data_IF_284525535613
#
_entry.id   IF_284525535613
#
_cell.length_a   1.000
_cell.length_b   1.000
_cell.length_c   1.000
_cell.angle_alpha   90.00
_cell.angle_beta   90.00
_cell.angle_gamma   90.00
#
_symmetry.space_group_name_H-M   'P 1'
#
loop_
_entity.id
_entity.type
_entity.pdbx_description
1 polymer ?
#
# COMPACT_ATOMS: atom_id res chain seq x y z
N UNK A 1 -8.73 -30.62 7.21
CA UNK A 1 -9.36 -30.40 6.49
C UNK A 1 -9.28 -29.37 5.02
N UNK A 2 -9.60 -29.41 4.11
CA UNK A 2 -9.42 -28.44 3.63
C UNK A 2 -9.24 -27.01 3.76
N UNK A 3 -7.89 -26.36 3.48
CA UNK A 3 -8.21 -25.04 4.07
C UNK A 3 -8.77 -23.59 3.49
N UNK A 4 -9.18 -23.30 4.44
CA UNK A 4 -10.09 -21.60 3.43
C UNK A 4 -9.63 -20.71 2.88
N UNK A 5 -9.14 -20.91 1.63
CA UNK A 5 -7.90 -19.95 1.06
C UNK A 5 -9.10 -18.36 0.75
N UNK A 6 -8.48 -17.46 0.37
CA UNK A 6 -8.54 -16.44 0.07
C UNK A 6 -7.61 -15.69 -1.05
N UNK A 7 -7.59 -15.30 -1.84
CA UNK A 7 -6.63 -14.27 -2.27
C UNK A 7 -6.99 -12.82 -2.78
N UNK A 8 -6.74 -12.06 -1.92
CA UNK A 8 -6.85 -10.56 -2.75
C UNK A 8 -5.69 -9.80 -3.42
N UNK A 9 -6.29 -9.45 -4.86
CA UNK A 9 -5.17 -8.86 -5.96
C UNK A 9 -5.64 -7.58 -5.91
N UNK A 10 -4.18 -6.52 -6.02
CA UNK A 10 -4.69 -5.32 -5.96
C UNK A 10 -3.89 -4.60 -7.32
N UNK A 11 -4.57 -3.69 -7.24
CA UNK A 11 -4.00 -2.39 -8.99
C UNK A 11 -3.71 -1.24 -8.28
N UNK A 12 -3.12 -0.68 -7.88
CA UNK A 12 -2.66 0.77 -7.13
C UNK A 12 -1.57 1.61 -7.35
N UNK A 13 -1.91 2.69 -8.00
CA UNK A 13 -1.00 3.75 -8.33
C UNK A 13 -0.72 4.45 -6.72
N UNK A 14 -1.59 5.24 -5.72
CA UNK A 14 -1.40 5.86 -4.73
C UNK A 14 -0.82 4.89 -3.28
N UNK A 15 -1.58 3.82 -3.68
CA UNK A 15 -1.33 3.09 -2.68
C UNK A 15 -2.99 3.39 -1.87
N UNK A 16 -4.22 3.96 -2.31
CA UNK A 16 -5.62 3.69 -1.93
C UNK A 16 -6.02 2.37 -2.12
N UNK A 17 -5.85 1.50 -3.12
CA UNK A 17 -6.07 0.01 -3.42
C UNK A 17 -5.56 -0.78 -2.66
N UNK A 18 -4.32 -0.65 -2.34
CA UNK A 18 -3.33 -1.63 -1.42
C UNK A 18 -3.80 -1.55 0.00
N UNK A 19 -3.96 -0.66 0.59
CA UNK A 19 -4.81 -0.57 2.11
C UNK A 19 -6.42 -1.21 1.72
N UNK A 20 -6.92 -0.52 1.30
CA UNK A 20 -8.22 -1.34 1.00
C UNK A 20 -8.41 -3.06 0.48
N UNK A 21 -7.07 -3.40 0.10
CA UNK A 21 -6.80 -4.95 -0.08
C UNK A 21 -6.25 -5.68 1.31
N UNK A 22 -5.63 -4.59 1.91
CA UNK A 22 -5.10 -5.35 3.38
C UNK A 22 -6.33 -4.98 4.11
N UNK A 23 -7.22 -4.15 4.18
CA UNK A 23 -8.61 -3.96 5.11
C UNK A 23 -9.06 -5.72 4.69
N UNK A 24 -9.48 -5.74 3.70
CA UNK A 24 -10.25 -6.81 3.34
C UNK A 24 -9.54 -7.98 3.58
N UNK A 25 -8.36 -8.05 3.69
CA UNK A 25 -7.57 -9.17 4.49
C UNK A 25 -7.89 -9.68 5.33
N UNK A 26 -7.21 -8.60 6.48
CA UNK A 26 -7.77 -8.74 7.76
C UNK A 26 -9.14 -9.25 8.07
N UNK A 27 -10.52 -8.57 7.28
CA UNK A 27 -11.57 -9.35 7.47
C UNK A 27 -11.76 -10.56 7.12
N UNK A 28 -11.06 -11.24 6.02
CA UNK A 28 -10.97 -12.42 6.08
C UNK A 28 -10.50 -13.02 6.80
N UNK A 29 -9.58 -12.98 7.01
CA UNK A 29 -8.69 -13.49 8.86
C UNK A 29 -9.32 -13.33 9.78
N UNK A 30 -10.50 -12.68 9.76
CA UNK A 30 -10.98 -12.54 11.31
C UNK A 30 -12.58 -13.60 10.70
N UNK A 31 -12.77 -14.01 9.41
CA UNK A 31 -13.54 -15.16 8.92
C UNK A 31 -12.66 -16.46 8.68
N UNK A 32 -11.98 -16.77 9.40
CA UNK A 32 -10.61 -17.69 9.34
C UNK A 32 -10.58 -18.63 8.09
N UNK A 33 -10.33 -17.37 7.07
CA UNK A 33 -9.55 -17.65 6.28
C UNK A 33 -8.07 -17.61 6.11
N UNK A 34 -7.69 -18.52 5.62
CA UNK A 34 -5.67 -18.01 5.17
C UNK A 34 -5.86 -17.65 3.60
N UNK A 35 -5.51 -16.24 3.97
CA UNK A 35 -5.60 -15.14 3.08
C UNK A 35 -4.36 -14.25 2.75
N UNK A 36 -4.47 -14.30 1.28
CA UNK A 36 -2.98 -13.76 0.88
C UNK A 36 -3.10 -12.46 -0.21
N UNK A 37 -2.92 -11.50 0.10
CA UNK A 37 -2.63 -10.01 -0.09
C UNK A 37 -1.58 -9.74 -0.90
N UNK A 38 -1.55 -9.36 -2.31
CA UNK A 38 -0.73 -9.72 -3.25
C UNK A 38 -1.30 -8.56 -4.23
N UNK A 39 0.01 -7.70 -4.96
CA UNK A 39 0.16 -6.94 -5.94
C UNK A 39 0.09 -7.95 -7.01
N UNK A 40 -1.18 -7.11 -8.68
CA UNK A 40 -1.35 -7.63 -9.48
C UNK A 40 -0.01 -8.19 -10.50
N UNK A 41 1.37 -7.06 -10.25
CA UNK A 41 2.48 -7.43 -10.72
C UNK A 41 3.70 -8.11 -9.85
N UNK A 42 3.46 -8.32 -8.68
CA UNK A 42 4.28 -9.72 -8.08
C UNK A 42 3.50 -11.38 -7.87
N UNK A 43 1.97 -10.93 -8.25
CA UNK A 43 1.35 -12.36 -8.34
C UNK A 43 1.57 -12.93 -10.44
N UNK A 44 1.92 -14.47 -10.17
CA UNK A 44 1.97 -14.82 -11.31
C UNK A 44 0.49 -15.44 -12.12
N UNK A 45 -0.01 -14.26 -12.99
CA UNK A 45 -1.05 -14.91 -13.78
C UNK A 45 -2.12 -16.40 -13.85
N UNK A 46 -0.98 -17.08 -14.49
CA UNK A 46 -1.05 -18.45 -14.95
C UNK A 46 -1.60 -19.28 -13.75
N UNK A 47 -0.96 -18.54 -12.38
CA UNK A 47 -1.47 -19.49 -11.24
C UNK A 47 -3.68 -19.53 -10.64
N UNK A 48 -3.43 -18.35 -11.70
CA UNK A 48 -5.71 -17.84 -11.13
C UNK A 48 -5.88 -19.61 -11.73
N UNK A 49 -5.78 -20.24 -12.39
CA UNK A 49 -6.77 -21.12 -12.75
C UNK A 49 -6.87 -22.31 -11.31
N UNK A 50 -6.12 -21.77 -10.73
CA UNK A 50 -5.66 -22.83 -9.22
C UNK A 50 -6.47 -22.58 -8.35
N UNK A 51 -6.45 -20.69 -8.49
CA UNK A 51 -7.29 -20.34 -7.12
C UNK A 51 -9.05 -20.17 -7.29
N UNK A 52 -9.63 -20.94 -6.02
CA UNK A 52 -10.96 -20.53 -5.75
C UNK A 52 -11.65 -19.17 -5.79
N UNK A 53 -11.18 -19.03 -4.54
CA UNK A 53 -11.80 -17.68 -4.30
C UNK A 53 -11.20 -16.79 -4.48
N UNK A 54 -11.15 -15.41 -5.29
CA UNK A 54 -9.85 -14.18 -5.52
C UNK A 54 -10.96 -12.91 -5.54
N UNK A 55 -10.77 -12.05 -4.96
CA UNK A 55 -11.11 -10.65 -4.86
C UNK A 55 -9.91 -9.96 -5.28
N UNK A 56 -10.57 -9.00 -6.02
CA UNK A 56 -10.22 -8.13 -7.07
C UNK A 56 -9.62 -6.35 -6.35
N UNK A 57 -9.10 -5.94 -6.01
CA UNK A 57 -9.57 -4.45 -5.95
C UNK A 57 -8.59 -3.38 -6.58
N UNK A 58 -9.32 -3.31 -7.89
CA UNK A 58 -8.38 -2.10 -8.77
C UNK A 58 -8.73 -0.49 -8.39
N UNK A 59 -7.37 0.54 -8.80
CA UNK A 59 -8.04 1.46 -8.90
C UNK A 59 -7.76 1.98 -10.58
N UNK A 60 -8.33 2.89 -11.27
CA UNK A 60 -8.67 3.47 -12.84
C UNK A 60 -7.55 4.32 -12.30
N UNK A 61 -6.66 4.97 -13.27
CA UNK A 61 -5.40 5.69 -13.78
C UNK A 61 -5.86 6.66 -14.89
N UNK A 62 -5.08 7.83 -14.62
CA UNK A 62 -5.19 8.18 -15.77
C UNK A 62 -6.79 8.96 -16.58
N UNK A 63 -6.42 8.80 -18.09
CA UNK A 63 -7.57 8.61 -18.88
C UNK A 63 -8.19 6.88 -19.01
N UNK A 64 -7.92 6.26 -17.33
CA UNK A 64 -9.01 4.69 -18.10
C UNK A 64 -8.25 3.91 -17.93
N UNK A 65 -6.82 3.83 -17.60
CA UNK A 65 -5.99 3.16 -17.94
C UNK A 65 -5.60 2.25 -16.41
N UNK A 66 -5.17 1.25 -16.38
CA UNK A 66 -4.53 0.30 -15.11
C UNK A 66 -2.86 1.05 -14.98
N UNK A 67 -3.48 1.15 -12.92
CA UNK A 67 -2.11 1.22 -12.63
C UNK A 67 -0.96 0.50 -12.77
N UNK A 68 0.36 0.78 -12.77
CA UNK A 68 1.51 0.05 -13.23
C UNK A 68 1.71 -1.09 -12.94
N UNK A 69 1.24 -1.11 -11.87
CA UNK A 69 1.50 -2.20 -11.11
C UNK A 69 0.74 -3.71 -11.26
N UNK A 70 -0.34 -2.89 -12.11
CA UNK A 70 -1.52 -4.15 -12.63
C UNK A 70 -1.30 -4.23 -14.37
N UNK A 71 -0.12 -3.20 -15.00
CA UNK A 71 0.04 -3.74 -16.27
C UNK A 71 -0.06 -4.73 -17.15
N UNK A 72 1.00 -5.66 -16.38
CA UNK A 72 1.55 -7.20 -17.17
C UNK A 72 0.61 -8.00 -17.36
N UNK A 73 -0.16 -8.11 -15.87
CA UNK A 73 -1.55 -8.52 -15.82
C UNK A 73 -2.82 -8.27 -16.69
N UNK A 74 -2.90 -7.15 -16.95
CA UNK A 74 -3.93 -6.10 -17.71
C UNK A 74 -3.64 -6.80 -18.53
N UNK A 75 -2.71 -6.64 -19.40
CA UNK A 75 -2.23 -7.40 -20.57
C UNK A 75 -2.64 -8.81 -21.22
N UNK A 76 -1.95 -9.65 -20.29
CA UNK A 76 -2.27 -11.12 -20.18
C UNK A 76 -3.95 -11.62 -20.27
N UNK A 77 -4.37 -10.78 -19.31
CA UNK A 77 -5.83 -11.69 -19.00
C UNK A 77 -6.70 -11.03 -20.19
N UNK A 78 -6.00 -10.01 -21.08
CA UNK A 78 -7.17 -9.33 -22.13
C UNK A 78 -6.56 -10.68 -23.64
N UNK A 79 -5.96 -11.24 -23.24
CA UNK A 79 -5.36 -12.01 -24.70
C UNK A 79 -6.25 -12.70 -25.13
N UNK A 80 -6.89 -12.59 -26.59
CA UNK A 80 -8.11 -13.23 -27.50
C UNK A 80 -7.82 -14.57 -27.45
N UNK A 81 -6.48 -15.25 -27.85
CA UNK A 81 -6.30 -16.53 -27.46
C UNK A 81 -6.66 -17.34 -25.90
N UNK A 82 -7.01 -16.79 -24.84
CA UNK A 82 -7.89 -17.38 -23.57
C UNK A 82 -8.57 -18.11 -23.78
N UNK A 83 -8.62 -19.64 -23.17
CA UNK A 83 -10.15 -20.24 -23.16
C UNK A 83 -10.81 -19.57 -22.48
N UNK A 84 -12.27 -20.06 -22.64
CA UNK A 84 -13.41 -19.00 -22.32
C UNK A 84 -14.00 -19.83 -21.04
N UNK A 85 -13.18 -20.91 -20.53
CA UNK A 85 -13.56 -21.73 -19.29
C UNK A 85 -12.30 -21.75 -18.49
N UNK A 86 -11.27 -21.20 -18.76
CA UNK A 86 -9.86 -20.82 -18.40
C UNK A 86 -9.93 -20.80 -16.52
N UNK A 87 -10.64 -20.15 -15.89
CA UNK A 87 -11.40 -19.64 -15.11
C UNK A 87 -12.98 -20.02 -13.99
N UNK A 88 -13.45 -21.25 -14.69
CA UNK A 88 -14.52 -21.74 -14.64
C UNK A 88 -14.64 -22.82 -12.86
N UNK A 89 -13.44 -22.58 -11.94
CA UNK A 89 -13.34 -22.92 -10.91
C UNK A 89 -13.34 -21.56 -9.78
N UNK A 90 -13.46 -20.62 -10.53
CA UNK A 90 -12.78 -19.22 -9.57
C UNK A 90 -14.39 -18.60 -9.23
N UNK A 91 -14.79 -18.79 -7.95
CA UNK A 91 -15.35 -17.33 -7.16
C UNK A 91 -15.03 -16.47 -7.51
N UNK A 92 -15.57 -14.79 -7.47
CA UNK A 92 -14.60 -14.03 -7.56
C UNK A 92 -15.58 -12.85 -7.12
N UNK A 93 -14.98 -11.18 -6.59
CA UNK A 93 -15.49 -10.24 -6.69
C UNK A 93 -14.35 -9.23 -7.15
N UNK A 94 -15.16 -8.16 -7.71
CA UNK A 94 -14.31 -6.62 -7.51
C UNK A 94 -14.88 -5.90 -7.05
N UNK A 95 -13.65 -4.95 -6.36
CA UNK A 95 -13.48 -3.32 -6.29
C UNK A 95 -12.91 -2.57 -7.20
N UNK A 96 -13.64 -1.64 -7.79
CA UNK A 96 -12.86 -0.53 -8.01
C UNK A 96 -13.45 0.50 -7.68
N UNK A 97 -11.99 1.19 -7.50
CA UNK A 97 -11.86 2.45 -6.65
C UNK A 97 -11.42 3.79 -7.99
N UNK A 98 -12.04 4.66 -8.14
CA UNK A 98 -12.26 5.90 -9.42
C UNK A 98 -12.57 7.15 -8.67
N UNK A 99 -12.91 7.72 -9.34
CA UNK A 99 -13.26 8.97 -9.25
C UNK A 99 -14.81 9.38 -10.50
N UNK A 100 -15.55 9.80 -10.27
CA UNK A 100 -16.26 10.21 -11.04
C UNK A 100 -16.79 11.94 -11.70
N UNK A 101 -15.50 12.84 -11.21
CA UNK A 101 -15.23 13.50 -12.30
C UNK A 101 -14.55 13.25 -13.47
N UNK A 102 -13.71 12.02 -13.50
CA UNK A 102 -13.72 11.51 -14.99
C UNK A 102 -14.60 10.73 -15.83
N UNK A 103 -13.99 11.25 -16.88
CA UNK A 103 -15.40 10.20 -18.21
C UNK A 103 -15.32 8.88 -18.00
N UNK A 104 -13.99 8.30 -17.71
CA UNK A 104 -14.09 6.88 -17.32
C UNK A 104 -13.68 6.56 -16.05
N UNK A 105 -14.87 6.22 -14.93
CA UNK A 105 -15.28 6.55 -13.90
C UNK A 105 -15.10 4.46 -13.85
N UNK A 106 -14.42 4.09 -12.94
CA UNK A 106 -14.34 2.72 -12.24
C UNK A 106 -13.84 2.06 -13.74
N UNK A 107 -12.94 2.21 -14.93
CA UNK A 107 -13.23 1.74 -16.21
C UNK A 107 -12.60 0.37 -15.81
N UNK A 108 -11.62 0.24 -15.26
CA UNK A 108 -10.91 -0.81 -15.15
C UNK A 108 -11.17 -1.78 -14.37
N UNK A 109 -11.99 -1.36 -13.31
CA UNK A 109 -13.03 -2.39 -12.13
C UNK A 109 -13.66 -2.97 -13.33
N UNK A 110 -15.08 -2.15 -13.95
CA UNK A 110 -16.00 -2.85 -14.55
C UNK A 110 -15.00 -3.57 -15.89
N UNK A 111 -13.95 -3.27 -16.71
CA UNK A 111 -13.70 -3.96 -17.43
C UNK A 111 -13.20 -5.33 -17.04
N UNK A 112 -12.06 -5.28 -16.04
CA UNK A 112 -11.70 -6.85 -15.45
C UNK A 112 -13.41 -7.67 -15.14
N UNK A 113 -14.24 -7.04 -14.20
CA UNK A 113 -15.52 -7.68 -14.23
C UNK A 113 -16.03 -8.38 -15.46
N UNK A 114 -16.07 -7.78 -16.52
CA UNK A 114 -16.66 -8.57 -17.79
C UNK A 114 -15.94 -9.82 -17.91
N UNK A 115 -14.07 -9.22 -18.58
CA UNK A 115 -13.45 -9.72 -18.62
C UNK A 115 -13.71 -11.12 -17.97
N UNK A 116 -13.58 -11.60 -16.51
CA UNK A 116 -13.49 -12.83 -15.44
C UNK A 116 -14.76 -13.37 -16.16
N UNK A 117 -15.87 -12.67 -16.53
CA UNK A 117 -17.04 -13.44 -16.77
C UNK A 117 -17.05 -14.25 -17.80
N UNK A 118 -16.19 -13.31 -19.06
CA UNK A 118 -15.84 -13.77 -20.57
C UNK A 118 -14.93 -15.29 -20.21
N UNK A 119 -13.98 -15.52 -19.32
CA UNK A 119 -13.55 -16.14 -19.06
C UNK A 119 -13.63 -18.09 -18.15
N UNK A 120 -14.83 -17.50 -17.65
CA UNK A 120 -15.83 -18.45 -17.08
C UNK A 120 -16.02 -18.51 -15.29
N UNK A 121 -15.47 -17.21 -14.78
CA UNK A 121 -15.26 -17.30 -13.68
C UNK A 121 -16.50 -16.79 -13.27
N UNK A 122 -16.87 -17.32 -11.51
CA UNK A 122 -18.65 -17.02 -11.28
C UNK A 122 -18.25 -15.64 -10.33
N UNK A 123 -19.24 -14.68 -10.12
CA UNK A 123 -18.76 -13.08 -9.62
C UNK A 123 -20.08 -13.78 -8.35
N UNK A 124 -19.49 -13.41 -7.24
CA UNK A 124 -19.92 -13.43 -5.97
C UNK A 124 -21.28 -11.84 -6.02
N UNK A 125 -21.01 -10.71 -6.35
CA UNK A 125 -21.65 -9.60 -6.58
C UNK A 125 -21.25 -9.10 -7.87
N UNK A 126 -22.09 -8.21 -7.97
CA UNK A 126 -21.83 -6.81 -8.90
C UNK A 126 -20.75 -6.02 -8.51
N UNK A 127 -19.92 -5.56 -9.42
CA UNK A 127 -18.78 -4.73 -8.60
C UNK A 127 -19.18 -3.38 -8.13
N UNK A 128 -18.06 -3.37 -6.76
CA UNK A 128 -18.41 -2.22 -6.07
C UNK A 128 -17.66 -0.85 -6.85
N UNK A 129 -18.41 0.26 -6.89
CA UNK A 129 -17.91 1.54 -7.58
C UNK A 129 -17.32 2.63 -6.48
N UNK A 130 -16.30 2.76 -6.00
CA UNK A 130 -16.05 3.68 -5.02
C UNK A 130 -15.68 4.73 -6.00
N UNK A 131 -16.17 5.82 -5.46
CA UNK A 131 -16.02 7.08 -6.10
C UNK A 131 -15.20 8.06 -4.87
N UNK A 132 -14.24 8.43 -5.93
CA UNK A 132 -13.27 10.22 -4.50
C UNK A 132 -13.77 11.09 -4.21
N UNK A 133 -15.08 11.63 -5.51
CA UNK A 133 -15.75 12.64 -5.45
C UNK A 133 -16.70 12.33 -4.64
N UNK A 134 -17.58 11.41 -4.08
CA UNK A 134 -18.60 11.45 -2.80
C UNK A 134 -18.09 12.10 -1.71
N UNK A 135 -18.92 12.45 -0.72
CA UNK A 135 -18.69 13.08 0.31
C UNK A 135 -17.71 12.34 1.11
N UNK A 136 -18.33 11.17 1.55
CA UNK A 136 -18.24 9.73 2.21
C UNK A 136 -17.14 9.37 1.42
N UNK A 137 -16.58 9.71 0.74
CA UNK A 137 -15.66 8.77 -0.40
C UNK A 137 -15.56 7.78 -0.96
N UNK A 138 -14.52 6.70 -0.92
CA UNK A 138 -15.11 5.34 -1.99
C UNK A 138 -15.51 4.63 -0.62
N UNK A 139 -15.76 4.95 0.12
CA UNK A 139 -16.39 3.69 1.41
C UNK A 139 -18.14 3.70 1.48
N UNK A 140 -18.63 5.04 0.74
CA UNK A 140 -19.95 4.94 0.62
C UNK A 140 -20.25 3.81 -0.55
N UNK A 141 -19.58 3.37 -1.42
CA UNK A 141 -20.18 2.32 -2.08
C UNK A 141 -19.31 0.98 -1.39
N UNK A 142 -17.99 1.47 -1.09
CA UNK A 142 -17.33 0.02 -0.31
C UNK A 142 -17.88 -0.60 1.01
N UNK A 143 -18.28 0.37 1.71
CA UNK A 143 -18.33 -0.83 3.28
C UNK A 143 -20.01 -1.29 3.02
N UNK A 144 -20.98 -0.76 2.43
CA UNK A 144 -22.22 -1.70 2.37
C UNK A 144 -22.29 -2.61 1.24
N UNK A 145 -21.58 -2.70 0.11
CA UNK A 145 -20.86 -3.89 -0.67
C UNK A 145 -19.49 -4.86 0.05
N UNK A 146 -19.00 -4.64 1.30
CA UNK A 146 -18.24 -5.54 1.69
C UNK A 146 -18.71 -6.13 3.07
N UNK A 147 -19.93 -5.61 3.62
CA UNK A 147 -21.21 -6.14 4.47
C UNK A 147 -21.53 -7.09 3.34
N UNK A 148 -22.19 -6.78 2.15
CA UNK A 148 -23.26 -8.19 1.08
C UNK A 148 -21.94 -9.06 0.78
N UNK A 149 -20.66 -8.80 0.41
CA UNK A 149 -19.89 -9.55 0.00
C UNK A 149 -19.86 -10.97 1.00
N UNK A 150 -19.31 -10.49 2.53
CA UNK A 150 -18.93 -11.34 3.60
C UNK A 150 -20.30 -12.12 4.09
N UNK A 151 -21.26 -11.88 3.61
CA UNK A 151 -22.93 -12.35 3.93
C UNK A 151 -22.56 -13.58 3.07
N UNK A 152 -22.74 -12.71 1.59
CA UNK A 152 -22.40 -14.38 0.40
C UNK A 152 -20.58 -15.42 0.59
N UNK A 153 -20.21 -14.66 1.43
CA UNK A 153 -18.41 -15.70 1.10
C UNK A 153 -19.09 -16.79 2.56
N UNK A 154 -19.73 -15.89 3.19
CA UNK A 154 -20.10 -16.76 4.72
C UNK A 154 -20.72 -18.41 4.30
N UNK A 155 -22.15 -17.51 3.35
CA UNK A 155 -23.08 -18.61 2.75
C UNK A 155 -22.35 -19.75 1.61
N UNK A 156 -21.51 -19.21 0.95
CA UNK A 156 -20.91 -20.48 -0.37
C UNK A 156 -19.97 -20.90 0.62
N UNK A 157 -18.69 -20.38 1.77
CA UNK A 157 -17.47 -20.73 2.29
C UNK A 157 -18.15 -20.42 3.68
N UNK A 158 -18.87 -21.65 4.50
CA UNK A 158 -19.32 -21.76 6.08
C UNK A 158 -18.12 -21.81 6.69
N UNK A 159 -18.42 -21.16 7.92
CA UNK A 159 -17.09 -21.59 8.99
C UNK A 159 -16.87 -22.84 8.87
N UNK A 160 -15.90 -23.72 9.38
CA UNK A 160 -15.41 -24.73 10.20
C UNK A 160 -15.92 -24.63 11.21
N UNK A 161 -17.01 -26.13 11.50
CA UNK A 161 -17.55 -26.46 12.96
C UNK A 161 -16.68 -26.15 14.38
N UNK A 162 -17.33 -25.27 15.03
CA UNK A 162 -17.00 -24.82 16.37
C UNK A 162 -15.96 -23.70 16.31
N UNK A 163 -16.00 -22.75 14.89
CA UNK A 163 -15.37 -21.86 15.21
C UNK A 163 -16.33 -20.21 14.62
N UNK A 164 -16.38 -19.31 15.92
CA UNK A 164 -17.32 -18.10 15.74
C UNK A 164 -16.26 -17.06 14.57
N UNK A 165 -17.19 -16.36 14.66
CA UNK A 165 -15.97 -15.04 14.01
C UNK A 165 -14.73 -14.16 14.78
N UNK A 166 -13.68 -13.87 14.84
CA UNK A 166 -12.92 -12.90 15.60
C UNK A 166 -13.76 -11.78 16.09
N UNK A 167 -14.15 -11.33 16.74
CA UNK A 167 -14.87 -10.12 17.10
C UNK A 167 -13.39 -9.19 16.69
N UNK A 168 -13.99 -7.55 16.38
CA UNK A 168 -13.61 -6.69 15.43
C UNK A 168 -12.81 -6.12 16.84
N UNK A 169 -12.91 -6.34 17.68
CA UNK A 169 -11.67 -6.01 19.52
C UNK A 169 -10.84 -6.11 19.39
N UNK A 170 -10.37 -7.25 18.56
CA UNK A 170 -9.73 -8.18 18.85
C UNK A 170 -8.32 -7.88 17.83
N UNK A 171 -7.20 -7.92 18.05
CA UNK A 171 -6.07 -7.37 17.44
C UNK A 171 -5.59 -8.71 16.78
N UNK A 172 -5.63 -8.64 15.22
CA UNK A 172 -5.43 -9.37 14.47
C UNK A 172 -3.60 -9.35 14.62
N UNK A 173 -2.43 -10.99 14.45
CA UNK A 173 -1.34 -10.88 14.13
C UNK A 173 -0.72 -9.73 13.29
N UNK A 174 0.48 -9.27 13.80
CA UNK A 174 1.29 -8.64 12.73
C UNK A 174 1.80 -9.06 11.39
N UNK A 175 1.81 -8.56 10.19
CA UNK A 175 2.02 -9.18 9.16
C UNK A 175 3.58 -9.96 9.20
N UNK A 176 4.63 -8.95 10.33
CA UNK A 176 6.30 -9.31 10.20
C UNK A 176 6.62 -9.00 11.68
N UNK A 177 7.41 -9.67 11.41
CA UNK A 177 8.43 -9.92 13.18
C UNK A 177 9.24 -8.59 12.99
N UNK A 178 10.01 -7.93 13.85
CA UNK A 178 11.00 -7.31 14.00
C UNK A 178 11.81 -8.17 15.02
N UNK A 179 12.94 -9.32 14.44
CA UNK A 179 13.83 -9.58 15.38
C UNK A 179 15.03 -8.91 15.75
N UNK A 180 15.00 -8.39 16.91
CA UNK A 180 16.45 -7.30 16.97
C UNK A 180 17.44 -8.29 17.30
N UNK A 181 18.61 -7.69 16.85
CA UNK A 181 20.23 -8.58 16.80
C UNK A 181 21.18 -8.12 17.88
N UNK A 182 21.84 -9.19 18.50
CA UNK A 182 22.47 -8.76 19.65
C UNK A 182 24.15 -7.48 18.78
N UNK A 183 24.41 -6.47 19.54
CA UNK A 183 25.39 -5.72 19.05
C UNK A 183 26.84 -6.17 18.30
N UNK A 184 27.05 -7.25 18.85
CA UNK A 184 28.18 -8.05 18.34
C UNK A 184 27.76 -8.95 16.68
N UNK A 185 26.86 -9.73 16.91
CA UNK A 185 26.02 -10.12 15.68
C UNK A 185 25.44 -8.92 14.30
N UNK A 186 25.61 -7.79 14.71
CA UNK A 186 24.73 -6.74 14.02
C UNK A 186 25.94 -6.18 13.37
N UNK A 187 27.42 -6.12 14.43
CA UNK A 187 28.41 -5.80 13.53
C UNK A 187 29.19 -6.85 12.10
N UNK A 188 28.99 -8.20 12.25
CA UNK A 188 29.50 -9.15 11.56
C UNK A 188 28.28 -8.74 9.98
N UNK A 189 27.02 -9.03 10.36
CA UNK A 189 26.17 -8.86 9.28
C UNK A 189 25.95 -7.36 8.42
N UNK A 190 26.52 -6.32 8.91
CA UNK A 190 26.66 -5.06 8.35
C UNK A 190 27.60 -4.89 7.12
N UNK A 191 28.04 -5.97 6.41
CA UNK A 191 28.80 -6.05 4.89
C UNK A 191 27.09 -6.11 3.63
N UNK A 192 27.12 -4.69 3.64
CA UNK A 192 26.47 -4.05 2.37
C UNK A 192 26.50 -5.04 1.58
N UNK A 193 26.03 -5.81 0.77
CA UNK A 193 25.78 -6.25 -0.44
C UNK A 193 26.67 -5.31 -1.40
N UNK A 194 27.91 -4.94 -1.84
CA UNK A 194 27.44 -3.64 -2.65
C UNK A 194 27.14 -3.82 -4.20
N UNK A 195 26.06 -3.05 -4.73
CA UNK A 195 25.17 -3.05 -5.74
C UNK A 195 26.62 -3.23 -6.88
N UNK A 196 25.94 -3.81 -7.78
CA UNK A 196 26.67 -3.92 -9.12
C UNK A 196 26.55 -2.51 -9.87
N UNK A 197 28.29 -1.63 -10.12
CA UNK A 197 27.65 -0.33 -10.08
C UNK A 197 27.39 -0.06 -11.78
N UNK A 198 27.35 -1.25 -12.51
CA UNK A 198 26.69 -1.26 -13.97
C UNK A 198 25.84 -2.12 -14.64
N UNK A 199 24.50 -2.23 -13.60
CA UNK A 199 23.72 -2.52 -13.21
C UNK A 199 22.46 -1.34 -13.85
N UNK A 200 21.64 -1.75 -14.64
CA UNK A 200 20.48 -0.66 -15.58
C UNK A 200 19.99 -0.21 -14.42
N UNK A 201 19.88 1.62 -14.07
CA UNK A 201 18.85 1.61 -12.84
C UNK A 201 17.13 1.15 -12.89
N UNK A 202 17.00 0.63 -11.35
CA UNK A 202 14.99 0.12 -11.59
C UNK A 202 14.68 0.56 -10.47
N UNK A 203 13.85 0.65 -10.74
CA UNK A 203 12.57 0.92 -9.27
C UNK A 203 13.14 0.37 -7.61
N UNK A 204 13.60 -0.29 -8.01
CA UNK A 204 14.36 -1.52 -6.83
C UNK A 204 15.48 -0.95 -6.39
N UNK A 205 16.32 -0.55 -7.45
CA UNK A 205 17.98 0.07 -7.47
C UNK A 205 17.94 1.02 -8.24
N UNK A 206 17.67 2.48 -7.67
CA UNK A 206 17.60 3.52 -7.82
C UNK A 206 19.00 4.33 -8.42
N UNK A 207 19.65 4.70 -9.01
CA UNK A 207 20.59 5.94 -9.31
C UNK A 207 21.01 6.96 -8.98
N UNK A 208 21.73 6.54 -8.26
CA UNK A 208 22.13 8.07 -6.94
C UNK A 208 23.03 9.27 -7.98
N UNK A 209 21.78 9.78 -8.59
CA UNK A 209 22.80 11.28 -8.74
C UNK A 209 23.01 12.23 -8.61
N UNK A 210 24.15 12.70 -8.82
CA UNK A 210 24.86 14.45 -8.11
C UNK A 210 23.85 14.53 -8.27
N UNK A 211 23.73 16.03 -7.77
CA UNK A 211 22.70 17.19 -7.79
C UNK A 211 23.76 18.02 -8.27
N UNK A 212 23.40 18.40 -9.31
CA UNK A 212 24.61 19.51 -10.33
C UNK A 212 24.02 21.17 -9.76
N UNK A 213 22.56 21.58 -9.79
CA UNK A 213 22.25 22.60 -9.69
C UNK A 213 20.83 22.89 -8.95
N UNK A 214 20.50 24.27 -8.32
CA UNK A 214 19.19 23.51 -7.33
C UNK A 214 19.04 25.16 -7.39
N UNK A 215 18.40 25.72 -8.09
CA UNK A 215 17.79 27.13 -8.25
C UNK A 215 16.36 27.74 -8.49
N UNK A 216 16.75 28.50 -7.76
CA UNK A 216 15.23 29.21 -7.45
C UNK A 216 14.82 29.88 -9.08
N UNK A 217 13.40 29.53 -9.46
CA UNK A 217 13.14 30.21 -10.56
C UNK A 217 12.20 31.49 -10.39
N UNK A 218 11.65 31.20 -9.02
CA UNK A 218 10.58 32.50 -8.47
C UNK A 218 11.17 33.47 -7.92
N UNK A 219 10.51 35.07 -8.20
CA UNK A 219 11.39 35.87 -7.24
C UNK A 219 11.46 35.64 -5.64
N UNK A 220 12.73 36.35 -5.19
CA UNK A 220 12.98 35.88 -3.68
C UNK A 220 11.82 36.53 -3.20
N UNK A 221 10.75 37.56 -3.46
CA UNK A 221 9.62 37.37 -2.29
C UNK A 221 8.11 36.91 -3.39
N UNK A 222 8.39 36.03 -3.72
CA UNK A 222 7.13 35.76 -4.20
C UNK A 222 7.11 34.20 -3.32
N UNK A 223 5.67 34.26 -3.20
CA UNK A 223 4.81 32.86 -1.95
C UNK A 223 5.24 31.80 -2.65
N UNK A 224 5.37 31.47 -3.80
CA UNK A 224 5.98 29.55 -3.98
C UNK A 224 7.63 29.84 -4.53
N UNK A 225 8.09 28.83 -3.71
CA UNK A 225 9.58 28.55 -3.87
C UNK A 225 9.21 27.57 -5.35
N UNK A 226 9.88 27.70 -6.52
CA UNK A 226 9.66 26.95 -7.47
C UNK A 226 11.17 26.69 -8.23
N UNK A 227 11.80 25.58 -7.55
CA UNK A 227 12.81 25.19 -8.29
C UNK A 227 13.30 24.52 -9.63
N UNK A 228 14.75 24.91 -10.36
CA UNK A 228 15.52 24.26 -11.33
C UNK A 228 16.45 23.32 -10.78
N UNK A 229 16.37 22.27 -10.69
CA UNK A 229 17.20 21.15 -10.15
C UNK A 229 17.81 20.72 -11.47
N UNK A 230 18.94 19.98 -11.68
CA UNK A 230 19.83 19.30 -12.22
C UNK A 230 20.71 18.52 -11.85
N UNK A 231 20.33 17.43 -12.18
CA UNK A 231 20.99 15.96 -12.00
C UNK A 231 22.05 15.23 -13.10
N UNK A 232 23.36 15.20 -12.79
CA UNK A 232 24.07 14.35 -13.08
C UNK A 232 24.20 12.78 -13.54
N UNK A 233 24.01 12.59 -14.40
CA UNK A 233 23.38 10.72 -15.14
C UNK A 233 24.26 10.46 -15.71
N UNK A 234 25.69 10.95 -16.18
CA UNK A 234 26.96 10.17 -16.57
C UNK A 234 26.96 9.19 -15.88
N UNK A 235 27.27 8.25 -16.64
CA UNK A 235 27.82 6.52 -16.12
C UNK A 235 26.94 5.95 -16.18
N UNK A 236 24.86 6.16 -15.89
CA UNK A 236 24.13 5.26 -15.25
C UNK A 236 23.71 4.77 -16.67
N UNK A 237 23.73 5.24 -17.98
CA UNK A 237 23.55 4.09 -18.89
C UNK A 237 21.98 4.73 -19.48
N UNK A 238 21.43 5.60 -18.55
CA UNK A 238 19.97 6.10 -18.24
C UNK A 238 19.58 7.06 -19.84
N UNK A 239 18.52 6.78 -20.80
CA UNK A 239 18.33 7.40 -21.52
C UNK A 239 16.45 7.82 -21.33
N UNK A 240 16.49 8.81 -22.13
CA UNK A 240 14.74 9.32 -21.99
C UNK A 240 14.66 10.37 -22.68
N UNK A 241 13.68 10.71 -23.24
CA UNK A 241 13.27 11.53 -24.68
C UNK A 241 12.33 12.62 -23.87
N UNK A 242 11.91 13.97 -24.99
CA UNK A 242 11.01 14.70 -23.88
C UNK A 242 10.06 14.23 -24.23
N UNK A 243 9.14 14.61 -22.62
CA UNK A 243 7.85 14.20 -22.39
C UNK A 243 7.97 12.75 -21.19
N UNK A 244 8.93 12.40 -20.97
CA UNK A 244 8.99 11.47 -20.10
C UNK A 244 9.55 12.49 -18.62
N UNK A 245 9.29 11.38 -17.66
CA UNK A 245 9.14 11.24 -16.07
C UNK A 245 10.18 10.81 -15.48
N UNK A 246 11.00 11.50 -14.40
CA UNK A 246 11.88 11.01 -13.45
C UNK A 246 11.20 10.99 -12.22
N UNK A 247 11.74 9.76 -11.46
CA UNK A 247 11.20 9.49 -10.26
C UNK A 247 11.68 9.59 -9.10
N UNK A 248 11.64 10.38 -8.48
CA UNK A 248 12.85 10.88 -7.12
C UNK A 248 12.35 10.20 -6.31
N UNK A 249 13.35 9.36 -5.41
CA UNK A 249 13.11 8.75 -4.20
C UNK A 249 13.02 9.70 -2.96
N UNK A 250 12.46 10.06 -2.34
CA UNK A 250 12.56 11.04 -0.99
C UNK A 250 13.41 9.96 -0.07
N UNK A 251 13.68 10.79 1.10
CA UNK A 251 13.08 10.20 2.22
C UNK A 251 13.01 11.29 3.72
N UNK A 252 12.88 10.64 4.95
CA UNK A 252 12.60 11.35 6.03
C UNK A 252 13.68 12.65 6.54
N UNK A 253 13.23 13.68 6.73
CA UNK A 253 14.13 14.19 7.75
C UNK A 253 15.04 13.36 8.95
N UNK A 254 16.14 14.21 9.50
CA UNK A 254 16.47 13.45 10.45
C UNK A 254 15.90 14.03 11.69
N UNK A 255 15.66 14.97 11.54
CA UNK A 255 14.67 15.16 12.96
C UNK A 255 13.13 15.05 12.99
N UNK A 256 12.53 14.45 11.78
CA UNK A 256 11.09 13.56 11.56
C UNK A 256 11.43 12.53 12.62
N UNK A 257 12.71 11.69 11.75
CA UNK A 257 12.98 10.51 12.06
C UNK A 257 13.72 10.23 13.91
N UNK A 258 13.85 11.26 14.37
CA UNK A 258 14.57 11.43 15.80
C UNK A 258 12.89 11.68 16.50
N UNK A 259 12.21 12.38 16.06
CA UNK A 259 11.10 12.60 16.88
C UNK A 259 9.52 11.42 16.90
N UNK A 260 10.42 10.49 15.48
CA UNK A 260 9.10 9.22 15.41
C UNK A 260 10.10 8.41 16.50
N UNK A 261 11.46 8.19 16.48
CA UNK A 261 11.96 7.43 17.62
C UNK A 261 11.78 7.12 18.78
N UNK A 262 11.52 8.68 19.03
CA UNK A 262 11.05 9.33 20.73
C UNK A 262 9.82 9.13 20.89
N UNK A 263 8.81 8.92 20.17
CA UNK A 263 8.00 8.88 20.67
C UNK A 263 7.18 7.87 20.43
N UNK A 264 7.63 6.55 19.71
CA UNK A 264 7.36 5.00 20.28
C UNK A 264 8.66 4.57 20.67
N UNK A 265 9.80 5.28 21.50
CA UNK A 265 11.12 4.49 22.73
C UNK A 265 11.63 3.60 21.65
N UNK A 266 11.90 4.13 20.57
CA UNK A 266 12.62 3.28 19.50
C UNK A 266 13.87 3.60 20.21
N UNK A 267 15.09 3.28 19.78
CA UNK A 267 16.35 3.18 19.34
C UNK A 267 17.15 2.97 18.12
N UNK A 268 17.05 3.97 17.07
CA UNK A 268 17.06 3.90 16.03
C UNK A 268 18.65 3.70 15.46
N UNK A 269 19.63 2.54 16.16
CA UNK A 269 20.78 2.09 16.44
C UNK A 269 20.54 0.73 16.09
N UNK A 270 19.35 -0.01 16.90
CA UNK A 270 19.00 -1.18 16.83
C UNK A 270 18.97 -1.42 15.82
N UNK A 271 19.65 -2.56 15.76
CA UNK A 271 19.45 -3.85 14.43
C UNK A 271 18.83 -4.65 14.25
N UNK A 272 18.01 -4.92 13.36
CA UNK A 272 16.97 -5.98 13.41
C UNK A 272 16.87 -6.93 11.95
N UNK A 273 16.16 -8.54 11.84
CA UNK A 273 16.34 -9.20 11.16
C UNK A 273 14.22 -8.99 10.83
N UNK A 274 13.88 -9.06 9.42
CA UNK A 274 12.49 -9.23 9.07
C UNK A 274 12.04 -10.18 8.90
N UNK A 275 11.22 -10.90 9.82
CA UNK A 275 10.75 -12.23 9.53
C UNK A 275 9.14 -12.51 8.90
N UNK A 276 8.77 -13.24 8.44
CA UNK A 276 7.67 -12.69 8.20
C UNK A 276 6.32 -13.72 9.32
N UNK A 277 4.94 -13.22 9.48
CA UNK A 277 4.44 -13.91 10.56
C UNK A 277 3.65 -15.61 9.46
N UNK A 278 3.54 -15.41 8.20
CA UNK A 278 3.15 -16.42 7.58
C UNK A 278 3.97 -16.50 7.01
N UNK A 279 4.51 -18.10 6.62
CA UNK A 279 5.91 -18.60 5.44
C UNK A 279 5.62 -18.33 4.44
N UNK A 280 4.37 -17.93 3.70
CA UNK A 280 3.64 -17.64 2.68
C UNK A 280 3.95 -16.31 2.24
N UNK A 281 4.24 -15.19 2.89
CA UNK A 281 4.73 -13.76 3.03
C UNK A 281 5.79 -13.01 2.64
N UNK A 282 5.67 -12.85 1.26
CA UNK A 282 7.06 -12.24 0.84
C UNK A 282 7.66 -11.06 1.67
N UNK A 283 9.15 -10.79 1.94
CA UNK A 283 9.76 -9.98 2.38
C UNK A 283 9.56 -8.62 1.41
N UNK A 284 9.55 -7.53 2.25
CA UNK A 284 9.55 -6.18 1.42
C UNK A 284 10.91 -6.50 0.59
N UNK A 285 10.89 -6.13 -0.30
CA UNK A 285 12.23 -5.95 -1.72
C UNK A 285 12.87 -5.19 -0.97
N UNK A 286 13.03 -4.14 -1.27
CA UNK A 286 13.77 -2.53 -0.66
C UNK A 286 14.15 -2.19 0.62
N UNK A 287 13.76 -3.30 1.90
CA UNK A 287 14.08 -3.38 2.84
C UNK A 287 15.58 -3.99 3.37
N UNK A 288 16.86 -3.39 3.18
CA UNK A 288 17.60 -4.75 3.61
C UNK A 288 17.62 -5.39 4.55
N UNK A 289 18.40 -6.59 4.77
CA UNK A 289 18.27 -7.61 5.59
C UNK A 289 20.17 -7.72 6.11
N UNK A 290 20.47 -7.63 7.44
CA UNK A 290 20.08 -6.85 8.09
C UNK A 290 19.68 -5.37 8.07
N UNK A 291 17.78 -4.87 8.83
CA UNK A 291 18.55 -3.68 8.67
C UNK A 291 18.15 -2.66 10.26
N UNK A 292 18.45 -1.51 10.44
CA UNK A 292 18.43 -0.76 11.47
C UNK A 292 17.27 0.20 11.36
N UNK A 293 16.71 0.60 12.70
CA UNK A 293 15.43 1.00 12.77
C UNK A 293 15.82 2.43 12.20
N UNK A 294 16.49 3.02 12.25
CA UNK A 294 16.87 4.87 11.39
C UNK A 294 16.47 4.67 10.01
N UNK A 295 17.06 3.30 9.32
CA UNK A 295 17.30 3.01 7.85
C UNK A 295 15.85 2.87 8.01
N UNK A 296 15.03 1.96 8.43
CA UNK A 296 13.23 1.85 8.01
C UNK A 296 12.66 2.53 8.15
N UNK A 297 13.18 3.58 9.27
CA UNK A 297 12.11 4.99 9.45
C UNK A 297 12.63 5.80 8.22
N UNK A 298 13.68 6.01 8.29
CA UNK A 298 14.48 7.17 7.33
C UNK A 298 14.34 6.77 5.93
N UNK A 299 14.34 5.52 5.55
CA UNK A 299 14.20 4.98 3.70
C UNK A 299 12.63 4.60 3.11
N UNK A 300 12.00 4.04 4.38
CA UNK A 300 11.02 2.83 4.00
C UNK A 300 9.87 3.45 4.75
N UNK A 301 9.46 4.09 5.84
CA UNK A 301 8.37 4.22 6.21
C UNK A 301 7.85 5.92 5.79
N UNK A 302 6.41 6.06 5.20
CA UNK A 302 6.10 7.38 4.90
C UNK A 302 5.52 8.22 6.02
N UNK A 303 5.86 8.39 7.10
CA UNK A 303 5.67 8.82 8.09
C UNK A 303 5.05 10.48 7.97
N UNK A 304 4.98 10.93 6.39
CA UNK A 304 4.61 12.29 6.13
C UNK A 304 3.31 12.21 5.61
N UNK A 305 2.94 11.13 5.43
CA UNK A 305 1.75 10.86 4.20
C UNK A 305 0.81 11.01 5.22
N UNK A 306 -0.70 11.64 4.75
CA UNK A 306 -1.98 11.94 5.80
C UNK A 306 -2.26 10.37 5.82
N UNK A 307 -2.32 9.59 6.45
CA UNK A 307 -2.82 8.51 7.19
C UNK A 307 -4.63 8.27 6.67
N UNK A 308 -4.54 7.19 6.24
CA UNK A 308 -6.04 6.40 5.95
C UNK A 308 -6.82 5.88 6.91
N UNK A 309 -8.16 6.24 6.60
CA UNK A 309 -8.78 5.63 7.61
C UNK A 309 -8.57 4.07 8.49
N UNK A 310 -7.70 3.36 7.23
CA UNK A 310 -7.49 1.78 8.18
C UNK A 310 -6.36 1.91 8.95
N UNK A 311 -5.72 3.42 9.26
CA UNK A 311 -4.60 3.38 10.58
C UNK A 311 -5.52 4.14 11.37
N UNK A 312 -6.36 4.73 11.61
CA UNK A 312 -6.90 5.15 13.26
C UNK A 312 -7.54 3.98 13.60
N UNK A 313 -7.85 2.81 12.92
CA UNK A 313 -8.69 1.44 13.12
C UNK A 313 -7.85 0.41 13.66
N UNK A 314 -6.50 0.48 13.15
CA UNK A 314 -5.69 -0.23 13.45
C UNK A 314 -5.18 0.75 14.59
N UNK A 315 -4.51 1.82 14.89
CA UNK A 315 -3.89 2.45 15.93
C UNK A 315 -5.19 1.95 17.51
N UNK A 316 -6.37 2.57 17.12
CA UNK A 316 -7.04 2.09 18.42
C UNK A 316 -7.55 0.83 19.04
N UNK A 317 -6.04 -0.19 18.37
CA UNK A 317 -6.07 -1.37 19.46
C UNK A 317 -4.91 -1.39 20.47
N UNK A 318 -3.97 -0.30 19.76
CA UNK A 318 -3.01 0.11 20.78
C UNK A 318 -2.99 1.08 21.87
N UNK A 319 -4.40 1.49 22.00
CA UNK A 319 -4.94 2.43 23.06
C UNK A 319 -5.09 2.00 24.20
N UNK A 320 -4.40 2.50 25.03
CA UNK A 320 -4.52 2.06 26.73
C UNK A 320 -5.54 3.07 27.27
N UNK A 321 -5.72 4.38 26.30
CA UNK A 321 -6.49 5.29 27.25
C UNK A 321 -7.98 4.91 26.45
N UNK A 322 -9.11 5.37 27.34
CA UNK A 322 -10.94 5.55 26.61
C UNK A 322 -10.83 6.14 26.25
N UNK A 323 -10.21 7.63 26.22
CA UNK A 323 -11.19 8.66 25.16
C UNK A 323 -10.09 8.74 24.05
N UNK A 324 -8.78 8.09 23.72
CA UNK A 324 -8.28 7.88 22.70
C UNK A 324 -8.46 6.99 21.92
N UNK A 325 -8.92 5.52 22.29
CA UNK A 325 -9.67 4.74 21.50
C UNK A 325 -11.24 4.95 21.12
N UNK A 326 -11.67 5.89 21.94
CA UNK A 326 -13.39 6.43 21.43
C UNK A 326 -13.15 6.87 20.23
N UNK A 327 -12.12 7.92 20.27
CA UNK A 327 -11.76 9.06 19.20
C UNK A 327 -11.08 8.39 18.03
N UNK A 328 -10.58 7.30 18.33
CA UNK A 328 -9.87 6.62 16.92
C UNK A 328 -10.91 5.76 16.59
N UNK A 329 -11.32 4.78 17.14
CA UNK A 329 -13.16 4.44 17.01
C UNK A 329 -13.91 5.17 15.85
N UNK A 330 -13.73 6.50 16.29
CA UNK A 330 -15.05 7.07 15.87
C UNK A 330 -14.10 7.91 13.87
N UNK A 331 -13.30 7.87 14.17
CA UNK A 331 -12.61 8.18 12.97
C UNK A 331 -12.34 6.91 12.28
N UNK A 332 -12.59 6.09 12.65
CA UNK A 332 -12.56 4.48 11.98
C UNK A 332 -14.11 4.04 11.35
N UNK A 333 -14.95 4.70 11.91
CA UNK A 333 -16.31 4.72 11.05
C UNK A 333 -16.95 4.95 10.09
N UNK A 334 -18.21 4.71 9.81
CA UNK A 334 -18.63 5.42 9.01
C UNK A 334 -19.48 6.93 9.14
N UNK A 335 -19.86 6.66 10.31
CA UNK A 335 -20.82 8.02 10.70
C UNK A 335 -19.36 9.29 11.51
N UNK A 336 -18.02 8.52 11.63
CA UNK A 336 -17.09 9.92 12.01
C UNK A 336 -16.50 9.93 10.93
N UNK A 337 -16.62 10.17 9.34
CA UNK A 337 -16.06 10.20 8.10
C UNK A 337 -15.86 11.88 8.40
N UNK A 338 -17.04 12.61 8.60
CA UNK A 338 -16.78 13.95 8.35
C UNK A 338 -15.52 14.64 9.19
N UNK A 339 -15.71 14.10 10.85
CA UNK A 339 -14.63 14.29 11.58
C UNK A 339 -13.17 14.04 11.09
N UNK A 340 -13.17 12.64 10.39
CA UNK A 340 -11.55 12.49 10.30
C UNK A 340 -11.42 13.04 9.43
N UNK A 341 -12.11 14.01 7.88
CA UNK A 341 -11.90 14.43 7.42
C UNK A 341 -11.72 16.06 7.39
N UNK A 342 -12.36 16.35 8.66
CA UNK A 342 -12.17 17.71 9.31
C UNK A 342 -10.61 17.92 9.97
N UNK A 343 -10.50 16.65 10.52
CA UNK A 343 -9.15 16.34 11.43
C UNK A 343 -8.33 16.42 10.24
N UNK A 344 -8.27 15.39 9.98
CA UNK A 344 -7.08 14.86 9.02
C UNK A 344 -6.82 15.77 7.48
N UNK A 345 -7.76 14.54 6.69
CA UNK A 345 -8.32 15.09 5.32
C UNK A 345 -7.86 16.52 4.72
N UNK A 346 -8.21 17.72 5.38
CA UNK A 346 -8.77 19.12 5.16
C UNK A 346 -7.20 19.99 5.50
N UNK A 347 -6.73 19.41 6.56
CA UNK A 347 -5.36 19.89 7.27
C UNK A 347 -4.50 19.43 6.60
N UNK A 348 -4.55 18.63 5.81
CA UNK A 348 -3.07 17.27 5.63
C UNK A 348 -2.23 16.58 6.59
N UNK A 349 -3.32 16.33 7.88
CA UNK A 349 -2.35 16.24 8.89
C UNK A 349 -1.28 14.60 8.66
N UNK A 350 -0.23 14.38 8.92
CA UNK A 350 0.49 13.93 8.87
C UNK A 350 0.89 12.58 9.49
N UNK A 351 1.30 11.47 9.42
CA UNK A 351 0.80 10.15 10.51
C UNK A 351 1.50 11.02 11.41
N UNK A 352 3.36 11.17 11.31
CA UNK A 352 4.07 11.56 12.29
C UNK A 352 3.24 12.85 13.49
N UNK A 353 2.11 13.74 12.90
CA UNK A 353 1.02 14.68 14.14
C UNK A 353 0.40 14.31 14.28
N UNK A 354 -0.23 13.13 13.78
CA UNK A 354 -1.45 11.95 14.51
C UNK A 354 -0.24 11.39 15.97
N UNK A 355 0.16 10.83 15.60
CA UNK A 355 1.13 9.96 16.22
C UNK A 355 1.52 10.72 17.80
N UNK A 356 1.59 12.24 17.32
CA UNK A 356 2.26 13.35 18.71
C UNK A 356 0.56 13.33 19.34
N UNK A 357 -0.84 13.55 18.16
CA UNK A 357 -2.04 13.92 19.12
C UNK A 357 -2.26 12.72 19.94
N UNK A 358 -1.62 11.44 19.58
CA UNK A 358 -2.19 10.14 20.58
C UNK A 358 -1.39 9.53 21.22
N UNK A 359 -0.63 10.18 22.02
CA UNK A 359 0.92 10.17 23.19
C UNK A 359 0.55 8.92 23.56
N UNK A 360 -0.62 8.58 24.36
CA UNK A 360 -1.18 7.34 25.38
C UNK A 360 -1.33 5.95 23.94
N UNK A 361 -1.56 6.05 22.83
CA UNK A 361 -1.83 5.25 21.72
C UNK A 361 -0.23 5.04 21.58
N UNK A 362 0.24 6.26 20.84
CA UNK A 362 1.60 5.89 20.19
C UNK A 362 2.65 4.91 20.62
N UNK A 363 3.00 5.44 22.22
CA UNK A 363 3.70 4.83 23.24
C UNK A 363 3.81 3.43 23.29
N UNK A 364 2.54 3.14 23.26
CA UNK A 364 2.17 1.79 23.11
C UNK A 364 2.23 0.70 21.76
N UNK A 365 2.32 1.51 20.92
CA UNK A 365 2.16 0.65 19.58
C UNK A 365 3.66 -0.23 18.98
N UNK A 366 3.21 -1.42 19.10
CA UNK A 366 4.21 -2.65 19.00
C UNK A 366 5.00 -2.32 17.55
N UNK A 367 6.44 -2.29 17.94
CA UNK A 367 7.00 -2.94 16.77
C UNK A 367 7.07 -3.36 15.33
N UNK A 368 6.51 -4.85 15.77
CA UNK A 368 6.31 -5.45 15.00
C UNK A 368 4.63 -4.90 13.70
N UNK A 369 4.17 -4.07 14.33
CA UNK A 369 3.07 -3.60 13.47
C UNK A 369 3.48 -2.20 12.17
N UNK A 370 4.58 -1.82 12.95
CA UNK A 370 5.22 -0.74 12.24
C UNK A 370 5.08 -0.69 10.26
N UNK A 371 4.71 -1.54 9.85
CA UNK A 371 4.54 -2.27 8.41
C UNK A 371 3.13 -2.26 8.30
N UNK A 372 2.36 -2.41 9.14
CA UNK A 372 1.07 -2.47 9.52
C UNK A 372 0.24 -1.56 8.86
N UNK A 373 0.88 -0.65 9.81
CA UNK A 373 0.26 0.98 9.77
C UNK A 373 0.68 1.91 9.29
N UNK A 374 1.97 1.92 8.80
CA UNK A 374 2.29 3.09 8.40
C UNK A 374 3.09 2.49 6.87
N UNK A 375 2.59 3.10 5.45
CA UNK A 375 2.87 2.70 4.66
C UNK A 375 4.53 2.90 3.84
N UNK A 376 4.72 2.31 3.15
CA UNK A 376 6.44 2.44 2.04
C UNK A 376 6.53 4.20 1.54
N UNK A 377 7.34 4.78 1.66
CA UNK A 377 7.34 5.72 0.91
C UNK A 377 7.70 5.74 -0.61
N UNK A 378 6.72 6.00 -1.38
CA UNK A 378 7.06 5.79 -3.00
C UNK A 378 7.97 7.11 -3.43
N UNK A 379 8.45 6.45 -4.53
CA UNK A 379 8.69 7.98 -5.21
C UNK A 379 8.03 8.77 -6.18
N UNK A 380 8.52 9.62 -6.35
CA UNK A 380 7.49 11.06 -6.32
C UNK A 380 8.00 11.34 -8.07
N UNK A 381 6.85 11.54 -8.80
CA UNK A 381 6.89 11.75 -10.23
C UNK A 381 7.21 12.91 -11.09
N UNK A 382 8.09 13.59 -11.53
CA UNK A 382 8.56 14.98 -11.94
C UNK A 382 8.92 14.53 -13.97
N UNK A 383 7.95 16.17 -14.46
CA UNK A 383 8.57 15.75 -16.03
C UNK A 383 9.32 16.62 -15.77
N UNK A 384 10.15 15.71 -16.77
CA UNK A 384 11.65 16.40 -17.38
C UNK A 384 11.92 17.37 -18.33
N UNK A 385 12.59 18.85 -17.65
CA UNK A 385 12.23 19.79 -18.37
C UNK A 385 13.79 20.36 -19.09
N UNK A 386 14.50 18.88 -19.87
CA UNK A 386 15.55 18.72 -20.71
C UNK A 386 15.58 17.74 -21.31
N UNK A 387 16.31 18.06 -22.36
CA UNK A 387 16.55 16.94 -23.89
C UNK A 387 17.82 16.27 -23.56
N UNK A 388 18.23 15.25 -23.87
CA UNK A 388 19.72 14.92 -24.15
C UNK A 388 19.92 15.14 -25.68
N UNK A 389 18.91 15.30 -26.81
CA UNK A 389 19.36 15.71 -28.31
C UNK A 389 19.70 17.41 -27.78
N UNK A 390 21.22 17.77 -28.08
CA UNK A 390 21.80 18.82 -28.50
C UNK A 390 20.90 19.10 -29.83
N UNK A 391 20.06 20.82 -30.01
CA UNK A 391 19.12 21.27 -30.82
C UNK A 391 21.26 21.60 -31.93
#
# INVERSE_FOLDING_TARGET
MAERKILVLFGSQTGTAEDMADRIGREARRRHFACRVEALDSYSVVNLIHETLVIFVCATTGQGDPPDNMKNFWRFIFRRNLPQNSLCRMDYAVLGLGDSSYPKFNFIAKKLHKRLLQLGAHPILSPALGDDQHDLGPDAAVDPWLKNLWNKVLSLYPLPPGLSLISEDIRLPPKFVLRFLDQEVAMEAGILKKVDAHAIPTELHPFQAPLVSNQQVTAADHFQDVRLIEFDISGSGIQYSPGDVVMIQPQNSPQDVEKFCTLLQLDPKRVFLLEPHDLDTPLPPQLPQPCTVRHLVERYLDIRCVPRRSFFQLLSYFSLDEQEREKLQEFSSAAGQDELYTYCNRLRRTTLEVLVDFPHTTCNIPVDYLLDLIPRIRPRAFSIASSLQLE
#
